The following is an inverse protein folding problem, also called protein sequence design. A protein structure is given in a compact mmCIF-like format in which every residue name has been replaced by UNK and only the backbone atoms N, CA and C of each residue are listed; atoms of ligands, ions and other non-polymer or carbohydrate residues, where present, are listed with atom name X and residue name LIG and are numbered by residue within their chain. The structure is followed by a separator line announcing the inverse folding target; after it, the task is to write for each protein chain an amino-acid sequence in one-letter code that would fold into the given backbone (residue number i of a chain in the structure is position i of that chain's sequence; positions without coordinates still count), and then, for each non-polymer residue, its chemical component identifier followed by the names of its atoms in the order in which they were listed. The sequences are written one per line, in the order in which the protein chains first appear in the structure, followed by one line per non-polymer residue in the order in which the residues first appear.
data_IF_114977819328
#
_entry.id   IF_114977819328
#
_cell.length_a   1.000
_cell.length_b   1.000
_cell.length_c   1.000
_cell.angle_alpha   90.00
_cell.angle_beta   90.00
_cell.angle_gamma   90.00
#
_symmetry.space_group_name_H-M   'P 1'
#
loop_
_entity.id
_entity.type
_entity.pdbx_description
1 polymer ?
#
# COMPACT_ATOMS: atom_id res chain seq x y z
N UNK A 1 5.69 36.42 11.32
CA UNK A 1 4.98 35.39 11.32
C UNK A 1 4.33 34.71 12.78
N UNK A 2 3.52 34.31 12.16
CA UNK A 2 2.26 34.49 13.65
C UNK A 2 2.23 32.62 13.87
N UNK A 3 2.12 31.78 15.33
CA UNK A 3 2.46 30.63 15.56
C UNK A 3 0.85 30.05 15.37
N UNK A 4 1.27 29.17 14.96
CA UNK A 4 0.20 27.97 14.41
C UNK A 4 -1.15 28.08 15.76
N UNK A 5 -0.75 27.99 17.24
CA UNK A 5 -1.18 27.81 17.71
C UNK A 5 -2.08 29.45 18.33
N UNK A 6 -1.39 30.58 17.28
CA UNK A 6 -2.08 31.49 17.76
C UNK A 6 -3.36 31.78 16.45
N UNK A 7 -2.83 31.20 15.40
CA UNK A 7 -3.89 31.19 14.24
C UNK A 7 -5.21 30.29 14.73
N UNK A 8 -4.89 29.12 15.50
CA UNK A 8 -5.84 27.88 15.99
C UNK A 8 -6.97 28.92 16.22
N UNK A 9 -6.83 29.53 17.04
CA UNK A 9 -8.27 30.48 18.13
C UNK A 9 -8.61 31.33 16.78
N UNK A 10 -7.74 31.97 15.58
CA UNK A 10 -8.47 32.55 14.79
C UNK A 10 -9.22 32.33 13.69
N UNK A 11 -9.07 30.79 13.29
CA UNK A 11 -9.52 30.01 12.72
C UNK A 11 -10.68 28.91 12.78
N UNK A 12 -10.30 28.07 13.86
CA UNK A 12 -11.41 26.94 13.86
C UNK A 12 -12.51 27.41 14.44
N UNK A 13 -13.72 26.39 14.40
CA UNK A 13 -15.27 26.49 14.29
C UNK A 13 -15.85 28.27 13.45
N UNK A 14 -14.99 28.37 12.30
CA UNK A 14 -15.28 29.49 12.00
C UNK A 14 -15.09 28.88 10.17
N UNK A 15 -15.87 29.90 9.78
CA UNK A 15 -16.68 29.15 7.81
C UNK A 15 -15.77 30.46 7.47
N UNK A 16 -14.82 30.01 6.36
CA UNK A 16 -13.82 31.12 5.28
C UNK A 16 -14.18 30.84 4.11
N UNK A 17 -14.08 31.48 3.12
CA UNK A 17 -13.63 31.33 1.56
C UNK A 17 -12.15 31.01 1.24
N UNK A 18 -12.00 30.06 0.23
CA UNK A 18 -10.87 29.67 0.02
C UNK A 18 -10.16 31.36 -0.02
N UNK A 19 -10.60 32.25 -0.51
CA UNK A 19 -9.25 33.43 -0.55
C UNK A 19 -9.30 33.94 0.37
N UNK A 20 -10.18 33.90 1.48
CA UNK A 20 -10.14 34.05 2.79
C UNK A 20 -8.90 33.79 3.70
N UNK A 21 -8.92 32.34 3.27
CA UNK A 21 -7.83 31.41 4.12
C UNK A 21 -6.84 31.81 3.62
N UNK A 22 -6.21 32.14 2.00
CA UNK A 22 -5.30 32.08 1.54
C UNK A 22 -4.39 33.49 2.35
N UNK A 23 -5.46 34.54 1.73
CA UNK A 23 -5.01 35.95 2.55
C UNK A 23 -4.51 35.73 3.87
N UNK A 24 -5.60 35.12 4.72
CA UNK A 24 -4.72 35.25 6.10
C UNK A 24 -3.84 34.86 6.26
N UNK A 25 -3.37 33.19 5.93
CA UNK A 25 -2.51 32.39 5.71
C UNK A 25 -0.45 33.54 5.27
N UNK A 26 -1.32 33.72 4.28
CA UNK A 26 -0.23 34.93 3.70
C UNK A 26 0.20 36.09 4.93
N UNK A 27 -0.66 36.77 5.50
CA UNK A 27 -0.98 37.59 6.38
C UNK A 27 -0.23 37.25 7.48
N UNK A 28 -0.22 35.83 8.39
CA UNK A 28 0.88 35.14 9.19
C UNK A 28 2.17 34.62 8.58
N UNK A 29 2.35 34.80 7.49
CA UNK A 29 3.67 34.56 6.61
C UNK A 29 3.87 32.94 6.47
N UNK A 30 2.66 32.32 6.11
CA UNK A 30 2.77 31.33 5.57
C UNK A 30 2.61 31.60 3.81
N UNK A 31 2.69 30.97 2.89
CA UNK A 31 2.83 30.71 1.36
C UNK A 31 2.22 29.30 1.01
N UNK A 32 1.41 29.19 0.31
CA UNK A 32 0.30 28.12 0.22
C UNK A 32 1.38 27.03 -0.89
N UNK A 33 1.05 25.73 -0.39
CA UNK A 33 1.79 24.53 -0.97
C UNK A 33 0.89 23.85 -1.52
N UNK A 34 1.19 23.55 -2.69
CA UNK A 34 -0.02 23.00 -3.66
C UNK A 34 1.03 21.34 -3.18
N UNK A 35 0.06 20.28 -3.48
CA UNK A 35 -0.45 19.08 -3.07
C UNK A 35 -1.39 17.99 -2.80
N UNK A 36 -1.28 16.64 -3.01
CA UNK A 36 -2.75 15.75 -3.35
C UNK A 36 -3.04 16.54 -1.33
N UNK A 37 -4.38 16.57 -1.39
CA UNK A 37 -4.81 17.00 -0.20
C UNK A 37 -5.66 15.55 0.02
N UNK A 38 -4.91 15.02 1.76
CA UNK A 38 -6.04 14.10 2.02
C UNK A 38 -7.12 14.50 2.62
N UNK A 39 -8.22 13.28 3.13
CA UNK A 39 -9.08 13.68 3.44
C UNK A 39 -9.05 14.13 4.70
N UNK A 40 -10.39 15.51 4.50
CA UNK A 40 -10.45 16.73 5.90
C UNK A 40 -9.65 17.81 5.84
N UNK A 41 -8.68 17.46 4.80
CA UNK A 41 -7.87 18.80 4.55
C UNK A 41 -8.22 19.71 3.45
N UNK A 42 -8.74 20.74 3.65
CA UNK A 42 -8.83 21.35 2.92
C UNK A 42 -8.06 22.41 1.80
N UNK A 43 -6.59 23.15 2.89
CA UNK A 43 -5.82 23.42 2.13
C UNK A 43 -4.14 23.24 2.92
N UNK A 44 -3.27 23.67 2.30
CA UNK A 44 -1.68 23.28 2.76
C UNK A 44 -1.36 24.07 2.78
N UNK A 45 -0.18 24.81 3.45
CA UNK A 45 0.79 26.15 3.50
C UNK A 45 2.10 26.12 4.09
N UNK A 46 3.00 26.64 4.04
CA UNK A 46 4.53 26.28 4.64
C UNK A 46 5.42 27.92 4.83
N UNK A 47 5.80 27.24 5.88
CA UNK A 47 7.19 28.39 6.12
C UNK A 47 8.49 28.04 5.87
N UNK A 48 8.90 27.39 4.73
CA UNK A 48 9.52 27.03 4.30
C UNK A 48 10.38 25.76 5.23
N UNK A 49 9.84 25.55 6.38
CA UNK A 49 10.76 24.50 7.35
C UNK A 49 9.55 23.77 7.69
N UNK A 50 8.47 24.11 7.53
CA UNK A 50 7.18 23.33 8.34
C UNK A 50 5.80 23.34 7.38
N UNK A 51 5.17 21.95 7.20
CA UNK A 51 3.48 22.24 6.50
C UNK A 51 3.10 22.27 7.54
N UNK A 52 1.70 23.26 7.17
CA UNK A 52 0.53 23.61 8.13
C UNK A 52 -0.80 23.02 7.28
N UNK A 53 -1.15 22.58 7.62
CA UNK A 53 -2.72 21.62 7.24
C UNK A 53 -4.12 22.25 7.96
N UNK A 54 -4.78 23.23 6.95
CA UNK A 54 -6.15 23.54 6.97
C UNK A 54 -6.55 22.64 7.32
N UNK A 55 -7.61 22.03 7.85
CA UNK A 55 -8.62 21.37 8.15
C UNK A 55 -9.97 21.59 8.33
N UNK A 56 -11.12 21.06 7.41
CA UNK A 56 -12.29 21.36 7.37
C UNK A 56 -13.38 20.56 6.56
N UNK A 57 -14.88 20.86 6.56
CA UNK A 57 -15.38 20.45 5.37
C UNK A 57 -16.01 21.98 4.48
N UNK A 58 -16.08 21.55 3.40
CA UNK A 58 -16.57 22.50 2.19
C UNK A 58 -18.23 22.21 2.38
N UNK A 59 -18.74 23.48 2.43
CA UNK A 59 -20.38 23.72 1.92
C UNK A 59 -20.92 23.49 0.64
N UNK A 60 -21.99 23.68 0.26
CA UNK A 60 -22.47 23.65 -0.66
C UNK A 60 -22.01 25.02 -1.62
N UNK A 61 -21.71 25.97 -1.34
CA UNK A 61 -21.08 27.33 -1.84
C UNK A 61 -19.88 27.29 -1.62
N UNK A 62 -19.11 26.07 -1.57
CA UNK A 62 -17.47 26.29 -1.44
C UNK A 62 -16.62 26.58 -0.42
N UNK A 63 -17.73 27.56 0.76
CA UNK A 63 -16.89 27.95 2.11
C UNK A 63 -16.27 26.74 2.64
N UNK A 64 -15.38 26.71 3.40
CA UNK A 64 -15.18 25.83 4.30
C UNK A 64 -15.46 25.91 6.01
N UNK A 65 -15.65 25.48 6.53
CA UNK A 65 -15.55 25.42 8.04
C UNK A 65 -14.32 24.77 8.66
N UNK A 66 -14.10 25.70 9.18
CA UNK A 66 -12.00 25.34 9.82
C UNK A 66 -12.42 24.32 10.82
N UNK A 67 -12.12 23.16 11.24
CA UNK A 67 -12.31 21.83 12.56
C UNK A 67 -10.98 22.15 12.93
N UNK A 68 -10.08 22.41 12.38
CA UNK A 68 -8.27 22.59 12.72
C UNK A 68 -7.53 22.90 12.00
N UNK A 69 -6.09 23.16 12.63
CA UNK A 69 -5.62 23.56 12.25
C UNK A 69 -3.70 23.06 12.81
N UNK A 70 -3.00 21.91 12.02
CA UNK A 70 -1.96 21.54 12.03
C UNK A 70 -0.77 21.84 11.75
N UNK A 71 0.35 22.22 12.58
CA UNK A 71 1.49 21.54 11.90
C UNK A 71 2.48 20.63 11.89
N UNK A 72 3.27 20.00 10.87
CA UNK A 72 3.97 18.97 11.10
C UNK A 72 5.18 19.67 10.94
N UNK A 73 6.19 18.80 11.58
CA UNK A 73 7.50 19.35 12.12
C UNK A 73 8.66 19.10 10.88
N UNK A 74 7.82 18.21 9.67
CA UNK A 74 8.45 17.58 8.62
C UNK A 74 8.07 18.38 7.09
N UNK A 75 8.68 19.31 6.74
CA UNK A 75 8.87 19.36 5.39
C UNK A 75 10.16 18.72 5.21
N UNK A 76 9.91 17.57 5.06
CA UNK A 76 10.62 16.58 4.02
C UNK A 76 10.22 17.08 2.63
N UNK A 77 11.75 18.11 2.35
CA UNK A 77 11.85 18.77 1.38
C UNK A 77 11.69 17.54 -0.17
N UNK A 78 11.44 17.73 -0.87
CA UNK A 78 10.32 16.77 -2.31
C UNK A 78 11.77 15.18 -2.41
N UNK A 79 12.67 15.62 -0.97
CA UNK A 79 13.13 14.22 -0.91
C UNK A 79 12.72 13.53 0.21
N UNK A 80 11.83 13.08 0.32
CA UNK A 80 11.42 12.06 0.95
C UNK A 80 11.90 10.89 0.09
N UNK A 81 13.10 10.00 0.49
CA UNK A 81 13.56 9.13 0.12
C UNK A 81 12.09 7.97 -0.06
N UNK A 82 11.40 8.36 -1.16
CA UNK A 82 10.03 7.13 -1.54
C UNK A 82 10.48 5.72 -0.80
N UNK A 83 10.24 5.26 0.14
CA UNK A 83 10.60 4.15 0.30
C UNK A 83 10.01 3.47 -0.76
N UNK A 84 10.86 1.99 -1.29
CA UNK A 84 10.92 1.56 -2.63
C UNK A 84 10.24 -0.02 -1.63
N UNK A 85 9.88 -0.79 -2.90
CA UNK A 85 9.15 -2.53 -2.92
C UNK A 85 11.07 -2.67 -3.15
N UNK A 86 11.02 -3.75 -2.44
CA UNK A 86 11.79 -4.70 -3.13
C UNK A 86 12.14 -4.98 -4.31
N UNK A 87 13.01 -4.27 -4.80
CA UNK A 87 13.30 -4.56 -6.60
C UNK A 87 13.20 -6.35 -6.73
N UNK A 88 14.14 -6.97 -6.37
CA UNK A 88 14.33 -8.46 -6.56
C UNK A 88 13.83 -9.24 -4.95
N UNK A 89 13.39 -10.97 -5.25
CA UNK A 89 13.32 -11.74 -4.59
C UNK A 89 14.33 -11.99 -3.87
N UNK A 90 15.63 -11.79 -3.91
CA UNK A 90 17.27 -12.10 -3.89
C UNK A 90 17.28 -10.67 -2.34
N UNK A 91 16.71 -9.45 -2.79
CA UNK A 91 17.20 -8.97 -1.71
C UNK A 91 16.33 -8.63 -0.83
N UNK A 92 14.70 -9.36 -0.88
CA UNK A 92 14.41 -9.76 0.15
C UNK A 92 14.40 -10.66 0.89
N UNK A 93 15.04 -12.04 0.36
CA UNK A 93 16.09 -13.10 0.96
C UNK A 93 16.67 -12.56 1.66
N UNK A 94 17.95 -11.78 1.25
CA UNK A 94 19.30 -11.40 2.25
C UNK A 94 18.81 -10.61 3.57
N UNK A 95 17.59 -9.86 3.65
CA UNK A 95 17.00 -9.30 4.56
C UNK A 95 16.45 -9.91 5.45
N UNK A 96 15.75 -11.30 5.07
CA UNK A 96 15.34 -12.36 6.18
C UNK A 96 15.78 -13.26 6.66
N UNK A 97 16.90 -13.51 5.41
CA UNK A 97 17.65 -14.45 6.23
C UNK A 97 19.20 -13.83 7.05
N UNK A 98 19.03 -12.67 7.10
CA UNK A 98 19.79 -11.38 8.16
C UNK A 98 19.47 -12.02 9.54
N UNK A 99 17.98 -11.72 9.65
CA UNK A 99 17.09 -11.90 10.93
C UNK A 99 17.30 -13.25 11.11
N UNK A 100 17.26 -14.12 10.34
CA UNK A 100 16.84 -15.73 10.65
C UNK A 100 18.52 -15.88 11.21
N UNK A 101 19.34 -15.99 10.37
CA UNK A 101 20.56 -16.29 11.41
C UNK A 101 21.00 -15.28 12.56
N UNK A 102 20.74 -14.41 12.75
CA UNK A 102 20.74 -14.28 14.23
C UNK A 102 20.23 -14.20 14.98
N UNK A 103 18.97 -15.54 15.01
CA UNK A 103 17.76 -15.79 16.07
C UNK A 103 16.28 -14.74 16.08
N UNK A 104 16.77 -13.72 15.65
CA UNK A 104 15.35 -12.49 15.47
C UNK A 104 14.04 -12.83 14.53
N UNK A 105 14.05 -14.39 15.18
CA UNK A 105 12.50 -15.35 14.84
C UNK A 105 11.22 -14.45 14.58
N UNK A 106 11.11 -13.36 15.94
CA UNK A 106 9.83 -12.46 15.47
C UNK A 106 10.28 -11.01 14.42
N UNK A 107 10.94 -11.00 14.30
CA UNK A 107 11.46 -9.56 13.58
C UNK A 107 11.30 -10.26 11.88
N UNK A 108 11.98 -11.28 11.91
CA UNK A 108 11.65 -12.62 10.78
C UNK A 108 10.56 -12.66 10.00
N UNK A 109 9.45 -13.41 11.04
CA UNK A 109 8.39 -13.67 10.96
C UNK A 109 7.29 -12.30 10.65
N UNK A 110 7.50 -11.29 11.63
CA UNK A 110 6.92 -10.08 11.43
C UNK A 110 6.92 -9.67 10.13
N UNK A 111 8.46 -9.32 9.57
CA UNK A 111 8.52 -9.01 8.07
C UNK A 111 7.84 -9.97 7.00
N UNK A 112 8.07 -11.66 7.41
CA UNK A 112 6.91 -12.39 6.61
C UNK A 112 5.91 -12.12 6.54
N UNK A 113 4.92 -11.65 7.46
CA UNK A 113 3.86 -11.58 7.74
C UNK A 113 3.36 -10.63 6.80
N UNK A 114 4.03 -9.47 7.13
CA UNK A 114 4.09 -7.97 6.28
C UNK A 114 3.64 -8.60 4.36
N UNK A 115 4.86 -8.77 4.16
CA UNK A 115 4.98 -9.38 2.54
C UNK A 115 3.73 -10.28 2.01
N UNK A 116 3.53 -11.52 2.74
CA UNK A 116 2.61 -12.37 2.33
C UNK A 116 1.19 -11.87 2.57
N UNK A 117 0.86 -11.52 3.69
CA UNK A 117 -0.87 -10.33 3.95
C UNK A 117 -0.85 -9.01 3.28
N UNK A 118 0.12 -8.55 2.90
CA UNK A 118 0.14 -7.07 2.32
C UNK A 118 -0.26 -6.15 3.53
N UNK A 119 -0.16 -6.53 5.14
CA UNK A 119 -0.73 -5.70 6.04
C UNK A 119 0.66 -4.36 6.18
N UNK A 120 -0.03 -3.33 7.15
CA UNK A 120 0.55 -2.51 7.75
C UNK A 120 1.47 -2.88 8.40
N UNK A 121 2.42 -2.25 9.50
CA UNK A 121 3.26 -3.11 9.97
C UNK A 121 2.55 -3.15 11.75
N UNK A 122 2.03 -2.11 11.92
CA UNK A 122 1.19 -2.12 13.22
C UNK A 122 0.09 -2.99 13.11
N UNK A 123 -0.52 -3.10 12.32
CA UNK A 123 -2.20 -4.29 11.88
C UNK A 123 -1.79 -5.53 11.81
N UNK A 124 -0.11 -6.07 11.36
CA UNK A 124 0.40 -7.29 11.53
C UNK A 124 1.06 -7.47 12.97
N UNK A 125 1.81 -6.50 13.41
CA UNK A 125 2.15 -6.68 15.11
C UNK A 125 1.02 -6.51 16.14
N UNK A 126 -0.20 -6.52 15.86
CA UNK A 126 -1.10 -6.66 16.83
C UNK A 126 -2.21 -7.81 16.32
N UNK A 127 -2.06 -8.77 15.36
CA UNK A 127 -2.13 -10.32 15.31
C UNK A 127 -2.15 -11.19 16.18
N UNK A 128 -3.30 -11.71 16.65
CA UNK A 128 -3.14 -12.70 17.69
C UNK A 128 -3.34 -14.28 16.87
N UNK A 129 -3.14 -15.22 17.45
CA UNK A 129 -3.41 -16.67 17.27
C UNK A 129 -4.40 -16.99 16.66
N UNK A 130 -5.76 -16.33 17.56
CA UNK A 130 -7.30 -16.48 16.78
C UNK A 130 -7.46 -15.81 15.87
N UNK A 131 -6.68 -15.04 15.41
CA UNK A 131 -7.16 -14.46 14.09
C UNK A 131 -6.61 -15.33 12.98
N UNK A 132 -5.81 -16.40 13.18
CA UNK A 132 -5.33 -17.18 12.20
C UNK A 132 -5.76 -18.25 11.93
N UNK A 133 -6.31 -19.34 13.16
CA UNK A 133 -6.83 -20.52 13.88
C UNK A 133 -7.85 -20.66 14.02
N UNK A 134 -8.79 -21.58 13.61
CA UNK A 134 -9.90 -21.65 13.44
C UNK A 134 -10.14 -22.54 15.27
N UNK A 135 -9.69 -23.06 15.53
CA UNK A 135 -9.57 -23.61 16.64
C UNK A 135 -8.33 -23.78 17.87
N UNK A 136 -8.45 -24.03 19.13
CA UNK A 136 -7.63 -23.28 19.99
C UNK A 136 -6.69 -24.52 20.30
N UNK A 137 -6.27 -25.47 19.74
CA UNK A 137 -5.61 -26.10 19.23
C UNK A 137 -4.41 -25.68 18.20
N UNK A 138 -4.79 -24.93 17.72
CA UNK A 138 -4.72 -24.28 16.51
C UNK A 138 -3.69 -25.24 15.34
N UNK A 139 -4.89 -26.47 15.19
CA UNK A 139 -4.06 -27.36 14.06
C UNK A 139 -4.92 -26.78 12.88
N UNK A 140 -5.88 -25.84 12.79
CA UNK A 140 -6.78 -25.62 11.68
C UNK A 140 -6.24 -24.05 10.85
N UNK A 141 -5.76 -23.95 9.87
CA UNK A 141 -6.05 -22.43 9.45
C UNK A 141 -7.20 -22.18 9.44
N UNK A 142 -7.92 -20.72 9.51
CA UNK A 142 -8.79 -19.24 8.92
C UNK A 142 -8.38 -19.45 6.96
N UNK A 143 -9.18 -19.75 6.23
CA UNK A 143 -8.85 -19.34 4.83
C UNK A 143 -8.36 -17.72 4.77
N UNK A 144 -8.94 -17.22 5.93
CA UNK A 144 -8.49 -15.46 5.73
C UNK A 144 -8.71 -15.25 7.02
N UNK A 145 -7.50 -14.36 7.83
CA UNK A 145 -7.47 -13.90 8.61
C UNK A 145 -9.08 -13.31 9.31
N UNK A 146 -9.30 -13.55 10.80
CA UNK A 146 -10.52 -13.21 10.96
C UNK A 146 -10.59 -11.38 10.49
N UNK A 147 -11.82 -10.70 10.85
CA UNK A 147 -11.83 -9.66 10.48
C UNK A 147 -10.75 -8.58 11.35
N UNK A 148 -10.06 -7.95 10.57
CA UNK A 148 -9.10 -7.35 11.71
C UNK A 148 -9.23 -5.81 10.84
N UNK A 149 -9.61 -5.43 12.35
CA UNK A 149 -9.83 -3.75 12.22
C UNK A 149 -8.39 -2.68 11.84
N UNK A 150 -8.40 -1.70 10.83
CA UNK A 150 -7.25 -1.56 10.87
C UNK A 150 -7.14 -0.18 11.90
N UNK A 151 -5.61 -0.19 12.25
CA UNK A 151 -5.41 0.67 13.27
C UNK A 151 -5.75 2.13 12.71
N UNK A 152 -5.23 2.64 11.66
CA UNK A 152 -5.32 3.81 11.17
C UNK A 152 -6.34 4.16 10.55
N UNK A 153 -7.22 3.44 9.87
CA UNK A 153 -8.23 3.94 9.04
C UNK A 153 -9.90 3.10 9.67
N UNK A 154 -9.78 2.19 10.38
CA UNK A 154 -10.58 1.73 10.88
C UNK A 154 -11.62 0.74 10.25
N UNK A 155 -11.24 0.00 8.90
CA UNK A 155 -11.64 -0.12 7.96
C UNK A 155 -11.44 -1.78 8.60
N UNK A 156 -12.30 -2.77 8.21
CA UNK A 156 -12.62 -4.10 8.63
C UNK A 156 -11.70 -5.05 7.16
N UNK A 157 -10.68 -5.47 7.40
CA UNK A 157 -10.22 -6.14 6.01
C UNK A 157 -9.67 -7.94 6.45
N UNK A 158 -10.14 -8.48 6.00
CA UNK A 158 -9.53 -10.53 6.20
C UNK A 158 -8.85 -10.61 5.01
N UNK A 159 -7.37 -10.39 5.51
CA UNK A 159 -6.33 -10.74 3.98
C UNK A 159 -6.19 -12.25 4.47
N UNK A 160 -5.86 -12.92 2.48
CA UNK A 160 -6.23 -14.79 2.53
C UNK A 160 -4.82 -14.93 3.74
N UNK A 161 -4.96 -16.37 4.12
CA UNK A 161 -3.81 -17.06 5.14
C UNK A 161 -3.40 -17.73 3.64
N UNK A 162 -2.61 -17.81 2.97
CA UNK A 162 -1.99 -18.32 2.27
C UNK A 162 -0.51 -19.27 2.10
N UNK A 163 -0.36 -20.78 1.66
CA UNK A 163 0.18 -21.19 1.65
C UNK A 163 1.70 -21.28 2.44
N UNK A 164 2.45 -19.38 1.55
CA UNK A 164 3.50 -18.55 2.27
C UNK A 164 3.42 -18.20 3.83
N UNK A 165 2.16 -17.59 4.27
CA UNK A 165 1.71 -17.31 5.36
C UNK A 165 2.25 -18.51 6.45
N UNK A 166 1.30 -19.81 5.98
CA UNK A 166 1.71 -20.95 7.05
C UNK A 166 2.78 -21.26 7.27
N UNK A 167 3.60 -21.81 5.87
CA UNK A 167 4.91 -21.94 6.28
C UNK A 167 5.68 -21.11 6.88
N UNK A 168 5.86 -20.08 6.92
CA UNK A 168 6.28 -18.82 7.33
C UNK A 168 6.25 -19.21 8.92
N UNK A 169 4.76 -19.04 9.39
CA UNK A 169 4.20 -19.30 11.14
C UNK A 169 5.14 -20.76 11.20
N UNK A 170 4.47 -21.71 10.37
CA UNK A 170 5.50 -23.38 10.95
C UNK A 170 6.84 -23.48 11.44
N UNK A 171 7.32 -22.76 10.28
CA UNK A 171 8.91 -22.02 10.66
C UNK A 171 8.81 -22.09 11.75
N UNK A 172 8.38 -20.49 12.43
CA UNK A 172 8.53 -19.82 12.99
C UNK A 172 8.21 -20.26 14.58
N UNK A 173 7.43 -21.51 14.83
CA UNK A 173 6.88 -22.07 15.71
C UNK A 173 7.96 -23.58 15.97
N UNK A 174 8.43 -24.08 14.76
CA UNK A 174 9.35 -25.03 15.21
C UNK A 174 10.72 -24.36 15.73
N UNK A 175 11.25 -23.28 15.18
CA UNK A 175 12.25 -23.15 15.57
C UNK A 175 12.23 -22.72 16.73
N UNK A 176 11.27 -22.05 16.92
CA UNK A 176 11.43 -21.11 18.47
C UNK A 176 10.85 -22.12 19.56
N UNK A 177 10.02 -23.28 19.83
CA UNK A 177 9.51 -23.92 20.53
C UNK A 177 8.22 -23.23 20.89
N UNK A 178 7.54 -22.39 20.23
CA UNK A 178 6.31 -21.45 20.73
C UNK A 178 5.31 -22.42 20.23
N UNK A 179 4.43 -22.53 21.57
CA UNK A 179 3.33 -23.27 21.65
C UNK A 179 1.99 -22.31 21.31
N UNK A 180 1.46 -21.82 20.36
CA UNK A 180 0.11 -21.40 20.42
C UNK A 180 -1.10 -21.88 20.86
N UNK A 181 -1.35 -22.63 21.30
CA UNK A 181 -2.76 -23.10 21.75
C UNK A 181 -2.18 -22.71 22.91
N UNK A 182 -1.20 -21.86 24.02
CA UNK A 182 -1.08 -21.78 25.45
C UNK A 182 -1.46 -20.72 24.99
N UNK A 183 -1.48 -19.55 24.30
CA UNK A 183 -1.29 -18.33 24.13
C UNK A 183 -2.19 -17.75 22.74
N UNK A 184 -3.69 -18.33 22.61
CA UNK A 184 -4.33 -18.48 21.57
C UNK A 184 -4.74 -17.09 21.09
N UNK A 185 -5.28 -16.09 22.39
CA UNK A 185 -6.52 -14.99 22.62
C UNK A 185 -5.08 -14.05 22.58
N UNK A 186 -3.65 -14.24 22.70
CA UNK A 186 -2.59 -13.41 22.91
C UNK A 186 -2.08 -12.70 21.38
N UNK A 187 -1.81 -11.45 21.33
CA UNK A 187 -1.08 -11.01 20.27
C UNK A 187 0.65 -11.84 20.01
N UNK A 188 0.60 -12.58 18.90
CA UNK A 188 1.94 -12.93 18.20
C UNK A 188 2.95 -12.23 18.85
N UNK A 189 2.82 -11.11 18.85
CA UNK A 189 4.59 -10.39 18.77
C UNK A 189 4.15 -9.49 20.26
N UNK A 190 5.58 -9.98 20.97
CA UNK A 190 5.96 -8.95 22.16
C UNK A 190 6.76 -7.63 21.95
N UNK A 191 7.04 -7.47 20.45
CA UNK A 191 8.11 -6.81 19.61
C UNK A 191 7.06 -5.19 19.31
N UNK A 192 7.46 -4.23 19.71
CA UNK A 192 6.84 -3.29 18.85
C UNK A 192 7.85 -2.81 17.44
N UNK A 193 6.67 -1.27 16.36
CA UNK A 193 6.96 -1.50 15.17
C UNK A 193 8.78 -0.64 15.76
N UNK A 194 9.00 0.28 16.95
CA UNK A 194 10.30 0.61 16.56
C UNK A 194 11.49 -0.18 16.64
N UNK A 195 11.21 -1.24 17.25
CA UNK A 195 11.99 -2.35 17.15
C UNK A 195 12.61 -3.23 16.20
N UNK A 196 11.09 -3.65 15.16
CA UNK A 196 11.29 -3.97 14.27
C UNK A 196 11.70 -3.02 12.99
N UNK A 197 11.43 -2.04 13.25
CA UNK A 197 12.08 -0.89 12.11
C UNK A 197 13.62 -0.75 12.37
N UNK A 198 14.21 -1.26 13.35
CA UNK A 198 15.76 -1.21 13.93
C UNK A 198 16.29 -1.99 13.79
N UNK A 199 15.90 -3.03 13.47
CA UNK A 199 16.04 -4.73 13.04
C UNK A 199 16.16 -4.84 11.62
N UNK A 200 15.44 -4.37 11.04
CA UNK A 200 15.17 -4.14 9.30
C UNK A 200 16.01 -3.03 8.51
N UNK A 201 16.32 -2.44 9.49
CA UNK A 201 17.35 -1.22 9.12
C UNK A 201 19.15 -1.37 8.83
N UNK A 202 19.05 -1.90 10.32
CA UNK A 202 20.35 -3.09 10.17
C UNK A 202 20.67 -4.53 9.19
N UNK A 203 19.78 -4.79 9.00
CA UNK A 203 19.77 -6.06 7.73
C UNK A 203 19.87 -5.36 6.32
N UNK A 204 19.20 -4.32 6.34
CA UNK A 204 19.19 -4.06 4.72
C UNK A 204 21.16 -3.06 4.84
N UNK A 205 21.20 -2.10 5.96
CA UNK A 205 22.66 -1.94 6.04
C UNK A 205 24.01 -3.13 5.60
N UNK A 206 23.41 -4.13 6.26
CA UNK A 206 24.47 -5.33 6.47
C UNK A 206 24.38 -5.99 4.81
N UNK A 207 23.69 -6.24 4.65
CA UNK A 207 23.31 -6.68 3.20
C UNK A 207 23.68 -6.24 1.59
N UNK A 208 23.93 -5.12 2.08
CA UNK A 208 24.31 -3.74 1.36
C UNK A 208 23.06 -3.30 0.54
N UNK A 209 22.24 -3.51 0.95
CA UNK A 209 21.08 -2.74 -0.15
C UNK A 209 21.19 -1.09 -0.42
N UNK A 210 21.01 -1.01 -1.66
CA UNK A 210 21.75 0.54 -1.73
C UNK A 210 20.44 1.85 -2.15
N UNK A 211 19.38 0.94 -2.12
CA UNK A 211 17.94 1.74 -2.37
C UNK A 211 16.99 2.07 -0.60
N UNK A 212 16.13 2.92 -0.50
CA UNK A 212 15.05 3.32 0.49
C UNK A 212 14.33 1.97 1.00
N UNK A 213 14.82 1.08 1.76
CA UNK A 213 13.86 0.26 2.17
C UNK A 213 13.44 0.22 3.87
N UNK A 214 12.13 0.57 3.91
CA UNK A 214 11.71 0.30 5.46
C UNK A 214 10.61 -0.95 6.02
N UNK A 215 10.14 -0.57 6.64
CA UNK A 215 8.90 -1.72 6.88
C UNK A 215 7.80 -1.55 6.22
N UNK A 216 7.36 -0.42 5.86
CA UNK A 216 6.31 -0.31 4.61
C UNK A 216 6.43 -0.81 3.11
N UNK A 217 7.81 -1.02 2.93
CA UNK A 217 8.75 -1.90 1.75
C UNK A 217 8.32 -3.47 1.86
N UNK A 218 7.98 -3.56 2.57
CA UNK A 218 6.82 -5.31 3.00
C UNK A 218 6.02 -5.19 2.14
N UNK A 219 4.80 -3.85 2.57
CA UNK A 219 3.64 -4.23 1.88
C UNK A 219 3.58 -3.40 0.39
N UNK A 220 4.28 -2.75 0.36
CA UNK A 220 4.67 -2.24 -1.49
C UNK A 220 5.34 -3.07 -2.04
N UNK A 221 6.27 -4.05 -1.39
CA UNK A 221 6.45 -5.24 -2.20
C UNK A 221 5.36 -6.27 -2.62
N UNK A 222 4.77 -6.63 -1.67
CA UNK A 222 2.98 -7.09 -1.93
C UNK A 222 2.35 -6.24 -2.49
N UNK A 223 1.74 -5.03 -2.88
CA UNK A 223 1.48 -4.75 -4.17
C UNK A 223 2.20 -4.54 -5.63
N UNK A 224 2.91 -4.39 -5.38
CA UNK A 224 4.01 -4.44 -6.88
C UNK A 224 4.19 -5.62 -7.01
N UNK A 225 4.33 -6.41 -6.48
CA UNK A 225 5.02 -8.07 -7.45
C UNK A 225 3.50 -8.52 -7.25
N UNK A 226 2.03 -8.15 -6.66
CA UNK A 226 0.92 -8.81 -7.20
C UNK A 226 0.74 -8.15 -8.57
N UNK A 227 0.73 -6.62 -8.78
CA UNK A 227 1.03 -6.16 -9.87
C UNK A 227 1.56 -6.79 -10.97
N UNK A 228 2.81 -6.77 -11.01
CA UNK A 228 3.54 -7.55 -11.79
C UNK A 228 3.51 -8.61 -12.20
N UNK A 229 3.02 -9.26 -11.75
CA UNK A 229 1.76 -10.83 -12.13
C UNK A 229 1.14 -10.49 -12.68
N UNK A 230 -0.13 -10.21 -12.54
CA UNK A 230 -1.93 -9.55 -12.58
C UNK A 230 -1.50 -8.67 -14.30
N UNK A 231 -0.37 -7.96 -14.21
CA UNK A 231 -0.38 -6.67 -14.96
C UNK A 231 -1.30 -6.74 -16.07
N UNK A 232 -1.43 -7.56 -16.78
CA UNK A 232 -2.03 -7.87 -18.16
C UNK A 232 -3.71 -8.16 -17.91
N UNK A 233 -4.12 -8.17 -16.71
CA UNK A 233 -5.43 -8.09 -16.21
C UNK A 233 -6.13 -6.99 -16.55
N UNK A 234 -7.37 -6.34 -16.62
CA UNK A 234 -7.73 -5.11 -17.50
C UNK A 234 -7.95 -4.78 -15.55
N UNK A 235 -8.76 -5.43 -14.76
CA UNK A 235 -8.99 -5.18 -13.79
C UNK A 235 -7.87 -4.91 -12.20
N UNK A 236 -6.89 -5.64 -12.65
CA UNK A 236 -5.75 -5.83 -11.54
C UNK A 236 -5.67 -4.79 -10.61
N UNK A 237 -5.56 -3.56 -10.72
CA UNK A 237 -5.54 -2.47 -9.96
C UNK A 237 -6.65 -2.21 -8.95
N UNK A 238 -8.39 -2.46 -9.42
CA UNK A 238 -9.10 -2.69 -8.75
C UNK A 238 -9.28 -3.57 -7.30
N UNK A 239 -8.59 -4.77 -8.34
CA UNK A 239 -8.54 -5.89 -6.87
C UNK A 239 -7.49 -5.46 -5.43
N UNK A 240 -5.94 -4.88 -6.17
CA UNK A 240 -5.12 -4.99 -5.45
C UNK A 240 -5.67 -3.99 -4.47
N UNK A 241 -6.26 -2.77 -4.80
CA UNK A 241 -7.04 -1.95 -4.43
C UNK A 241 -7.95 -2.49 -3.53
N UNK A 242 -8.81 -3.21 -3.35
CA UNK A 242 -9.46 -3.72 -2.60
C UNK A 242 -8.77 -4.67 -1.72
N UNK A 243 -8.01 -4.98 -2.23
CA UNK A 243 -6.68 -6.40 -0.79
C UNK A 243 -6.37 -5.39 -0.27
N UNK A 244 -5.86 -3.88 -0.38
CA UNK A 244 -5.64 -2.97 0.56
C UNK A 244 -6.80 -2.06 1.48
N UNK A 245 -7.75 -2.00 1.15
CA UNK A 245 -8.43 -1.65 1.50
C UNK A 245 -8.62 0.24 1.26
N UNK A 246 -8.38 0.03 -0.24
CA UNK A 246 -8.48 1.17 -0.28
C UNK A 246 -9.90 1.87 -1.06
N UNK A 247 -10.29 2.86 -0.01
CA UNK A 247 -11.67 3.79 -1.21
C UNK A 247 -11.01 3.82 -2.06
N UNK A 248 -12.71 3.70 -3.26
CA UNK A 248 -13.56 4.95 -4.23
C UNK A 248 -14.68 4.23 -4.17
N UNK A 249 -15.69 5.22 -4.02
CA UNK A 249 -16.87 5.02 -3.60
C UNK A 249 -17.83 5.10 -4.72
N UNK A 250 -17.60 4.36 -6.29
CA UNK A 250 -18.18 4.34 -7.35
C UNK A 250 -18.72 3.79 -8.35
N UNK A 251 -17.87 2.39 -7.89
CA UNK A 251 -18.33 1.07 -8.79
C UNK A 251 -17.83 -0.25 -7.96
N UNK A 252 -18.17 -0.26 -7.09
CA UNK A 252 -17.37 -1.29 -5.87
C UNK A 252 -18.66 -2.50 -5.79
N UNK A 253 -20.36 -2.10 -6.09
CA UNK A 253 -20.86 -3.47 -5.35
C UNK A 253 -21.77 -4.48 -6.43
N UNK A 254 -21.12 -3.74 -7.82
CA UNK A 254 -21.55 -5.15 -8.99
C UNK A 254 -20.60 -6.42 -9.08
N UNK A 255 -19.28 -5.88 -8.42
CA UNK A 255 -18.18 -7.02 -8.31
C UNK A 255 -17.72 -7.63 -7.30
N UNK A 256 -18.64 -7.51 -5.89
CA UNK A 256 -18.23 -8.12 -4.61
C UNK A 256 -17.96 -9.66 -4.67
N UNK A 257 -18.48 -10.27 -5.83
CA UNK A 257 -18.11 -11.84 -5.46
C UNK A 257 -17.45 -11.90 -6.34
N UNK A 258 -16.95 -11.78 -7.47
CA UNK A 258 -15.86 -11.68 -8.27
C UNK A 258 -14.72 -10.97 -7.85
N UNK A 259 -14.45 -9.59 -7.39
CA UNK A 259 -13.54 -9.33 -6.59
C UNK A 259 -12.82 -10.85 -5.48
N UNK A 260 -13.34 -11.18 -4.72
CA UNK A 260 -12.79 -12.09 -3.90
C UNK A 260 -12.05 -12.99 -4.25
N UNK A 261 -13.19 -13.78 -5.35
CA UNK A 261 -12.31 -14.88 -6.10
C UNK A 261 -11.11 -14.64 -6.76
N UNK A 262 -11.08 -13.35 -7.08
CA UNK A 262 -9.83 -12.73 -8.04
C UNK A 262 -8.63 -12.18 -6.78
N UNK A 263 -9.21 -12.01 -5.41
CA UNK A 263 -8.48 -11.64 -5.05
C UNK A 263 -7.57 -12.76 -3.86
N UNK A 264 -8.47 -14.03 -3.59
CA UNK A 264 -8.06 -15.04 -3.78
C UNK A 264 -7.01 -15.56 -4.21
N UNK A 265 -7.22 -15.78 -5.40
CA UNK A 265 -6.11 -16.30 -7.07
C UNK A 265 -5.49 -15.27 -7.01
N UNK A 266 -4.91 -13.99 -6.88
CA UNK A 266 -3.67 -12.85 -6.73
C UNK A 266 -2.69 -13.22 -5.44
N UNK A 267 -3.60 -13.41 -4.34
CA UNK A 267 -2.79 -13.63 -2.99
C UNK A 267 -2.32 -15.17 -2.81
N UNK A 268 -2.73 -16.24 -3.95
CA UNK A 268 -2.21 -17.44 -4.04
C UNK A 268 -0.65 -17.57 -4.86
N UNK A 269 -1.30 -16.62 -6.20
CA UNK A 269 -0.76 -16.68 -6.86
C UNK A 269 1.27 -15.74 -6.78
N UNK A 270 1.04 -15.03 -5.64
CA UNK A 270 1.88 -14.15 -4.61
C UNK A 270 2.62 -15.54 -3.96
N UNK A 271 1.92 -15.85 -3.47
CA UNK A 271 2.59 -17.22 -2.29
C UNK A 271 3.25 -18.11 -2.84
N UNK A 272 2.76 -18.55 -4.13
CA UNK A 272 3.46 -19.40 -5.45
C UNK A 272 4.76 -18.97 -6.05
N UNK A 273 4.60 -18.25 -5.88
CA UNK A 273 6.52 -16.89 -6.63
C UNK A 273 7.13 -17.31 -5.51
N UNK A 274 6.54 -16.55 -4.17
CA UNK A 274 7.43 -16.59 -2.94
C UNK A 274 7.91 -17.72 -2.58
N UNK A 275 7.10 -19.11 -2.51
CA UNK A 275 7.69 -20.39 -2.13
C UNK A 275 8.23 -20.95 -3.60
N UNK A 276 7.93 -21.11 -4.64
CA UNK A 276 9.01 -21.37 -5.94
C UNK A 276 9.94 -20.80 -6.07
N UNK A 277 10.53 -19.35 -5.64
CA UNK A 277 11.72 -18.88 -5.40
C UNK A 277 12.80 -19.05 -4.34
N UNK A 278 11.79 -20.16 -3.19
CA UNK A 278 12.42 -20.47 -2.52
C UNK A 278 13.28 -21.92 -2.48
N UNK A 279 12.37 -22.34 -3.25
CA UNK A 279 12.71 -23.78 -3.82
C UNK A 279 13.35 -23.91 -5.11
N UNK A 280 14.36 -22.27 -5.40
CA UNK A 280 14.97 -22.46 -6.47
C UNK A 280 14.69 -22.55 -8.12
N UNK A 281 13.11 -22.91 -7.99
CA UNK A 281 12.60 -22.67 -9.24
C UNK A 281 12.27 -20.73 -9.47
N UNK A 282 12.85 -20.74 -10.64
CA UNK A 282 12.88 -19.56 -11.09
C UNK A 282 11.23 -19.01 -11.65
N UNK A 283 10.16 -17.98 -11.45
CA UNK A 283 9.46 -18.07 -12.37
C UNK A 283 9.81 -16.48 -12.40
N UNK A 284 10.62 -15.91 -14.30
CA UNK A 284 10.81 -14.71 -14.51
C UNK A 284 9.44 -13.95 -14.12
N UNK A 285 9.64 -13.11 -13.01
CA UNK A 285 9.25 -11.56 -13.20
C UNK A 285 9.52 -10.55 -14.30
N UNK A 286 9.04 -10.97 -15.62
CA UNK A 286 9.17 -10.06 -16.46
C UNK A 286 9.48 -8.67 -15.92
N UNK A 287 11.06 -8.14 -15.79
CA UNK A 287 11.61 -6.86 -15.37
C UNK A 287 11.20 -5.68 -16.91
N UNK A 288 10.77 -6.40 -17.65
CA UNK A 288 10.87 -5.48 -19.19
C UNK A 288 9.73 -4.56 -18.51
N UNK A 289 9.98 -3.27 -18.59
CA UNK A 289 9.22 -2.11 -18.61
C UNK A 289 7.76 -1.86 -19.85
N UNK A 290 7.83 -3.39 -20.88
CA UNK A 290 7.55 -3.00 -21.76
C UNK A 290 6.35 -3.62 -21.99
N UNK A 291 4.84 -3.35 -21.43
CA UNK A 291 3.83 -3.91 -21.83
C UNK A 291 3.35 -4.04 -23.20
N UNK A 292 3.29 -5.08 -23.83
CA UNK A 292 2.84 -5.93 -24.83
C UNK A 292 1.83 -6.21 -24.62
N UNK A 293 0.83 -5.11 -24.87
CA UNK A 293 -0.50 -4.52 -24.99
C UNK A 293 -0.84 -5.61 -26.68
N UNK A 294 -1.52 -6.62 -26.38
CA UNK A 294 -2.19 -7.12 -27.29
C UNK A 294 -3.06 -6.12 -28.31
N UNK A 295 -2.37 -5.82 -29.54
CA UNK A 295 -3.21 -5.40 -30.81
C UNK A 295 -4.57 -5.19 -30.61
N UNK A 296 -5.52 -6.12 -30.31
CA UNK A 296 -6.55 -6.31 -29.82
C UNK A 296 -7.18 -5.72 -29.13
N UNK A 297 -6.09 -5.96 -27.26
CA UNK A 297 -6.76 -5.06 -26.84
C UNK A 297 -6.74 -3.39 -26.72
N UNK A 298 -5.78 -3.19 -27.49
CA UNK A 298 -5.62 -1.54 -27.73
C UNK A 298 -6.78 -1.53 -28.54
N UNK A 299 -6.75 -2.27 -29.36
CA UNK A 299 -8.40 -1.62 -30.41
C UNK A 299 -9.58 -1.44 -29.74
N UNK A 300 -9.56 -2.40 -28.66
CA UNK A 300 -10.81 -2.57 -27.30
C UNK A 300 -10.84 -1.15 -26.73
N UNK A 301 -9.47 -1.11 -26.19
CA UNK A 301 -9.72 0.30 -24.85
C UNK A 301 -9.81 1.36 -26.09
N UNK A 302 -9.30 1.60 -27.17
CA UNK A 302 -9.12 2.87 -28.22
C UNK A 302 -10.83 2.95 -28.61
N UNK A 303 -11.46 1.96 -28.76
CA UNK A 303 -12.67 2.11 -29.20
C UNK A 303 -13.69 2.50 -28.60
N UNK A 304 -13.40 1.81 -26.61
CA UNK A 304 -14.47 2.57 -25.89
C UNK A 304 -14.25 3.67 -25.45
N UNK A 305 -12.92 4.43 -25.68
CA UNK A 305 -12.60 6.10 -25.48
C UNK A 305 -12.99 6.77 -26.54
N UNK A 306 -13.24 6.65 -27.70
CA UNK A 306 -13.69 6.97 -28.97
C UNK A 306 -15.57 6.89 -29.36
N UNK A 307 -16.03 5.76 -28.34
CA UNK A 307 -17.10 5.48 -28.31
C UNK A 307 -17.98 7.18 -27.67
N UNK A 308 -17.57 7.53 -26.55
CA UNK A 308 -17.71 8.50 -25.63
C UNK A 308 -17.65 10.22 -26.05
N UNK A 309 -17.87 9.90 -27.91
CA UNK A 309 -18.47 11.57 -28.19
C UNK A 309 -17.18 12.37 -28.09
N UNK A 310 -16.12 12.25 -29.06
CA UNK A 310 -15.09 12.96 -30.12
C UNK A 310 -15.11 12.83 -31.13
N UNK A 311 -15.98 13.88 -31.67
CA UNK A 311 -15.90 14.06 -33.27
C UNK A 311 -14.24 13.60 -33.99
N UNK A 312 -13.69 13.16 -34.93
CA UNK A 312 -12.57 12.98 -35.46
C UNK A 312 -12.48 11.58 -36.19
N UNK A 313 -13.19 11.44 -37.47
CA UNK A 313 -12.88 10.36 -38.19
C UNK A 313 -10.92 10.47 -38.69
N UNK A 314 -10.39 11.45 -38.55
CA UNK A 314 -8.73 11.12 -38.90
C UNK A 314 -8.33 10.89 -37.46
N UNK A 315 -8.53 11.02 -36.40
CA UNK A 315 -7.71 10.77 -35.25
C UNK A 315 -7.78 8.77 -35.24
N UNK A 316 -9.36 8.16 -35.53
CA UNK A 316 -9.49 6.84 -35.76
C UNK A 316 -7.95 5.92 -36.81
N UNK A 317 -8.33 7.05 -38.31
CA UNK A 317 -7.26 6.49 -39.15
C UNK A 317 -6.15 6.74 -38.70
N UNK A 318 -5.35 7.33 -38.14
CA UNK A 318 -4.18 7.48 -37.25
C UNK A 318 -3.95 6.70 -36.38
N UNK A 319 -5.20 6.21 -35.42
CA UNK A 319 -4.50 5.33 -34.49
C UNK A 319 -4.20 3.97 -34.68
N UNK A 320 -5.12 3.70 -35.89
CA UNK A 320 -5.39 2.39 -36.72
C UNK A 320 -3.66 2.03 -38.03
N UNK A 321 -3.52 3.11 -37.87
CA UNK A 321 -1.96 3.34 -38.86
C UNK A 321 -1.13 3.00 -37.58
N UNK A 322 -1.05 3.60 -36.56
CA UNK A 322 -0.02 2.91 -35.47
C UNK A 322 -0.14 1.91 -35.30
N UNK A 323 -1.12 1.35 -34.37
CA UNK A 323 -1.37 -0.25 -34.26
C UNK A 323 -0.74 -0.89 -35.11
N UNK A 324 -1.50 -0.65 -36.43
CA UNK A 324 -0.85 -1.64 -37.78
C UNK A 324 0.42 -1.78 -38.07
N UNK A 325 1.11 -0.53 -37.30
CA UNK A 325 2.74 -0.06 -37.69
C UNK A 325 3.42 -1.13 -36.38
N UNK A 326 2.92 -0.89 -34.89
CA UNK A 326 3.22 -1.64 -34.09
C UNK A 326 3.04 -3.61 -34.38
N UNK A 327 1.75 -3.52 -35.11
CA UNK A 327 1.70 -4.70 -35.57
C UNK A 327 3.15 -5.64 -36.68
N UNK A 328 3.96 -4.78 -37.34
CA UNK A 328 4.26 -4.93 -38.06
C UNK A 328 5.97 -5.09 -37.92
N UNK A 329 6.37 -4.20 -36.43
CA UNK A 329 7.68 -3.83 -36.43
C UNK A 329 7.78 -5.04 -35.39
N UNK A 330 7.15 -5.52 -34.55
CA UNK A 330 7.21 -6.48 -33.65
C UNK A 330 7.76 -5.68 -32.29
N UNK A 331 7.30 -4.42 -31.70
CA UNK A 331 7.36 -3.44 -30.73
C UNK A 331 6.69 -4.15 -29.46
#
# INVERSE_FOLDING_TARGET
MKRVADLKNEIVNKVFSDAEIESLMIDAGYIPFDCDLSDGVIAVFTDSKKLVYIKGFRDVDGNAEITGITQNNNINNGDQTKVEPFRTYEDLEKVLNYLKERGQWNHWLACRLMVGLGRRSGDTLNLRWCDLFKDKECTRYYERCMKLKEEKTGKIIAPHITEYVQMSIEEYLRETGTDPSREYVQKIFSIGTPAVRAAVKKAVEAVGIDYPISLHSFRKTYGNWTYKIHRNEGICLEIIRGMFGHNDTGITRLYIDQTNEDAKRYANDLSDYLLKKEDGTAIEINNSPNVTVKAESLRDILSLVFDAGVDGKDKFATINAMITRIEREGF
#
